data_IF_995633548622
#
_entry.id   IF_995633548622
#
_cell.length_a   1.000
_cell.length_b   1.000
_cell.length_c   1.000
_cell.angle_alpha   90.00
_cell.angle_beta   90.00
_cell.angle_gamma   90.00
#
_symmetry.space_group_name_H-M   'P 1'
#
loop_
_entity.id
_entity.type
_entity.pdbx_description
1 polymer ?
#
# COMPACT_ATOMS: atom_id res chain seq x y z
N UNK A 1 68.70 11.33 -20.93
CA UNK A 1 67.52 11.64 -19.72
C UNK A 1 66.19 11.56 -19.98
N UNK A 2 65.60 10.20 -19.46
CA UNK A 2 64.17 10.03 -20.14
C UNK A 2 62.84 10.28 -19.59
N UNK A 3 62.32 11.05 -19.58
CA UNK A 3 61.28 12.24 -18.76
C UNK A 3 60.14 11.09 -18.83
N UNK A 4 59.46 10.83 -17.61
CA UNK A 4 58.65 9.31 -17.41
C UNK A 4 57.73 10.43 -17.11
N UNK A 5 56.34 10.60 -17.97
CA UNK A 5 54.90 11.41 -17.96
C UNK A 5 54.11 10.20 -17.02
N UNK A 6 53.97 10.93 -16.09
CA UNK A 6 52.46 10.12 -14.92
C UNK A 6 51.29 10.98 -15.34
N UNK A 7 50.71 10.04 -16.13
CA UNK A 7 48.63 10.75 -16.58
C UNK A 7 48.35 10.02 -15.25
N UNK A 8 48.17 11.35 -14.20
CA UNK A 8 46.93 10.94 -12.96
C UNK A 8 45.70 11.05 -13.36
N UNK A 9 45.16 9.69 -13.77
CA UNK A 9 43.54 9.23 -14.08
C UNK A 9 42.97 9.87 -12.71
N UNK A 10 41.86 10.85 -12.98
CA UNK A 10 40.80 11.25 -11.65
C UNK A 10 40.01 10.68 -12.62
N UNK A 11 39.27 9.88 -11.54
CA UNK A 11 38.49 8.75 -11.35
C UNK A 11 37.08 9.74 -11.22
N UNK A 12 36.42 10.37 -11.63
CA UNK A 12 35.27 11.02 -11.05
C UNK A 12 33.84 9.40 -10.95
N UNK A 13 33.37 9.52 -10.14
CA UNK A 13 32.53 8.80 -9.32
C UNK A 13 31.21 9.46 -9.34
N UNK A 14 30.54 9.65 -10.55
CA UNK A 14 29.59 10.20 -10.53
C UNK A 14 28.20 9.47 -9.26
N UNK A 15 28.46 10.08 -8.45
CA UNK A 15 27.00 9.67 -7.16
C UNK A 15 26.04 10.09 -8.19
N UNK A 16 25.47 9.41 -8.70
CA UNK A 16 23.81 10.00 -8.79
C UNK A 16 23.10 10.20 -7.47
N UNK A 17 22.61 11.50 -6.88
CA UNK A 17 21.98 11.88 -6.61
C UNK A 17 20.87 11.66 -6.58
N UNK A 18 20.09 10.77 -6.08
CA UNK A 18 18.62 10.27 -6.06
C UNK A 18 18.11 11.74 -5.55
N UNK A 19 17.17 11.92 -6.14
CA UNK A 19 16.71 13.29 -5.63
C UNK A 19 15.39 12.10 -5.34
N UNK A 20 15.13 12.45 -3.72
CA UNK A 20 13.90 11.95 -2.98
C UNK A 20 12.83 13.07 -3.55
N UNK A 21 11.80 13.14 -3.41
CA UNK A 21 10.56 13.72 -3.41
C UNK A 21 10.08 14.87 -2.01
N UNK A 22 10.57 16.14 -2.25
CA UNK A 22 10.03 16.82 -1.13
C UNK A 22 8.63 16.61 -0.47
N UNK A 23 8.09 16.41 0.99
CA UNK A 23 7.12 16.14 1.49
C UNK A 23 5.77 16.32 0.69
N UNK A 24 5.83 17.22 0.09
CA UNK A 24 4.61 18.17 -0.64
C UNK A 24 4.13 17.39 -1.81
N UNK A 25 5.22 16.61 -2.69
CA UNK A 25 4.56 15.71 -3.67
C UNK A 25 4.33 14.20 -3.40
N UNK A 26 4.10 13.56 -2.09
CA UNK A 26 3.32 12.88 -1.15
C UNK A 26 1.82 12.76 -1.42
N UNK A 27 1.00 12.42 -2.03
CA UNK A 27 -0.45 12.89 -2.21
C UNK A 27 -0.98 11.90 -0.97
N UNK A 28 -1.03 12.75 0.42
CA UNK A 28 -1.38 11.64 1.48
C UNK A 28 -2.36 12.71 2.17
N UNK A 29 -3.32 12.37 2.52
CA UNK A 29 -4.32 13.27 3.52
C UNK A 29 -4.16 12.45 5.17
N UNK A 30 -4.18 12.92 5.98
CA UNK A 30 -3.99 12.13 7.93
C UNK A 30 -5.55 12.49 8.76
N UNK A 31 -5.22 11.65 9.07
CA UNK A 31 -6.33 11.80 10.11
C UNK A 31 -5.92 11.19 11.85
N UNK A 32 -5.72 12.33 12.68
CA UNK A 32 -4.90 11.91 14.18
C UNK A 32 -5.96 11.46 14.96
N UNK A 33 -4.90 10.63 15.61
CA UNK A 33 -6.07 10.26 16.90
C UNK A 33 -5.36 11.35 18.16
N UNK A 34 -6.23 11.07 19.20
CA UNK A 34 -6.18 11.82 20.49
C UNK A 34 -5.13 10.99 21.50
N UNK A 35 -4.88 9.69 21.29
CA UNK A 35 -4.05 9.12 22.10
C UNK A 35 -2.21 8.89 21.84
N UNK A 36 -2.22 8.51 20.27
CA UNK A 36 -1.37 8.03 19.36
C UNK A 36 -0.78 6.50 19.82
N UNK A 37 -1.72 5.81 20.64
CA UNK A 37 -0.83 4.56 21.20
C UNK A 37 -1.13 3.49 20.43
N UNK A 38 -2.04 3.23 19.61
CA UNK A 38 -2.40 2.24 18.64
C UNK A 38 -1.36 2.26 17.43
N UNK A 39 -1.31 1.43 16.62
CA UNK A 39 -0.61 1.18 15.51
C UNK A 39 -1.17 2.40 14.30
N UNK A 40 -0.31 2.73 13.99
CA UNK A 40 -0.54 3.45 12.78
C UNK A 40 -0.86 2.90 11.35
N UNK A 41 -1.84 3.51 11.06
CA UNK A 41 -2.49 2.72 10.13
C UNK A 41 -2.09 3.50 8.74
N UNK A 42 -1.48 2.83 7.80
CA UNK A 42 -1.73 3.52 6.41
C UNK A 42 -2.70 2.88 5.41
N UNK A 43 -2.71 3.66 4.79
CA UNK A 43 -4.27 3.66 3.90
C UNK A 43 -4.02 3.43 2.87
N UNK A 44 -4.22 2.55 1.98
CA UNK A 44 -4.04 3.03 -0.07
C UNK A 44 -5.22 2.73 -0.82
N UNK A 45 -5.76 3.74 -1.45
CA UNK A 45 -6.89 4.46 -1.95
C UNK A 45 -6.83 3.36 -3.39
N UNK A 46 -8.36 2.91 -3.60
CA UNK A 46 -8.61 2.76 -5.13
C UNK A 46 -8.31 3.81 -6.13
N UNK A 47 -7.88 3.74 -7.46
CA UNK A 47 -8.16 4.27 -8.73
C UNK A 47 -9.02 5.57 -8.71
N UNK A 48 -10.32 5.37 -7.97
CA UNK A 48 -10.90 6.93 -8.10
C UNK A 48 -9.98 7.84 -6.41
N UNK A 49 -9.21 7.37 -6.13
CA UNK A 49 -8.18 8.54 -4.93
C UNK A 49 -9.47 8.41 -3.85
N UNK A 50 -9.54 9.33 -3.29
CA UNK A 50 -10.09 9.68 -1.92
C UNK A 50 -11.31 10.04 -1.89
N UNK A 51 -12.39 9.15 -2.73
CA UNK A 51 -13.63 9.22 -3.00
C UNK A 51 -14.64 8.85 -1.67
N UNK A 52 -15.78 8.88 -1.46
CA UNK A 52 -16.49 8.93 -0.40
C UNK A 52 -16.16 7.74 0.55
N UNK A 53 -16.11 6.29 -0.11
CA UNK A 53 -15.82 5.23 0.23
C UNK A 53 -14.78 5.01 1.22
N UNK A 54 -13.88 5.94 0.41
CA UNK A 54 -12.23 5.86 1.43
C UNK A 54 -11.95 7.03 2.39
N UNK A 55 -12.52 8.10 2.54
CA UNK A 55 -13.06 9.26 3.11
C UNK A 55 -13.76 8.84 4.66
N UNK A 56 -14.91 7.77 4.21
CA UNK A 56 -15.18 7.42 5.42
C UNK A 56 -14.65 6.27 6.42
N UNK A 57 -14.34 5.17 5.18
CA UNK A 57 -13.55 4.60 6.22
C UNK A 57 -12.35 4.62 6.81
N UNK A 58 -11.47 6.03 6.39
CA UNK A 58 -10.72 6.53 7.66
C UNK A 58 -10.89 7.14 8.06
N UNK A 59 -12.38 8.34 8.40
CA UNK A 59 -12.54 8.80 9.05
C UNK A 59 -13.32 7.76 10.28
N UNK A 60 -14.08 6.93 10.06
CA UNK A 60 -14.85 5.75 11.00
C UNK A 60 -13.49 4.82 11.41
N UNK A 61 -12.40 4.41 11.04
CA UNK A 61 -10.87 4.44 11.66
C UNK A 61 -10.44 4.83 12.84
N UNK A 62 -10.52 6.47 12.26
CA UNK A 62 -10.26 7.61 12.96
C UNK A 62 -10.75 8.11 14.53
N UNK A 63 -11.92 7.54 14.41
CA UNK A 63 -13.09 7.86 15.09
C UNK A 63 -12.67 6.63 16.31
N UNK A 64 -12.36 5.18 15.96
CA UNK A 64 -11.78 4.93 16.94
C UNK A 64 -10.22 4.90 17.52
N UNK A 65 -9.76 6.02 17.25
CA UNK A 65 -8.63 6.24 18.24
C UNK A 65 -7.29 5.77 17.18
N UNK A 66 -7.57 5.49 15.93
CA UNK A 66 -6.30 5.33 15.06
C UNK A 66 -5.74 6.06 14.66
N UNK A 67 -4.13 6.72 13.94
CA UNK A 67 -4.11 7.60 13.61
C UNK A 67 -3.74 6.89 11.82
N UNK A 68 -4.73 7.52 11.14
CA UNK A 68 -4.03 7.21 9.81
C UNK A 68 -3.74 8.03 8.70
N UNK A 69 -3.16 7.40 7.88
CA UNK A 69 -2.21 8.04 6.61
C UNK A 69 -2.92 7.68 5.62
N UNK A 70 -3.57 8.07 4.56
CA UNK A 70 -4.11 7.60 3.01
C UNK A 70 -3.50 8.23 2.18
N UNK A 71 -2.70 7.12 1.34
CA UNK A 71 -2.23 7.65 0.09
C UNK A 71 -3.17 7.36 -1.03
N UNK A 72 -3.36 8.70 -1.61
CA UNK A 72 -4.16 9.03 -2.72
C UNK A 72 -3.61 8.27 -4.34
N UNK A 73 -3.90 7.02 -4.16
CA UNK A 73 -3.43 6.62 -5.62
C UNK A 73 -3.91 7.13 -7.02
N UNK A 74 -4.75 7.95 -7.42
CA UNK A 74 -5.09 8.48 -8.24
C UNK A 74 -4.37 9.60 -8.63
N UNK A 75 -3.71 10.44 -7.38
CA UNK A 75 -2.43 11.36 -7.55
C UNK A 75 -1.33 11.00 -8.07
N UNK A 76 -1.06 9.84 -6.90
CA UNK A 76 0.68 9.26 -6.76
C UNK A 76 0.79 8.22 -8.18
N UNK A 77 0.07 7.23 -8.89
CA UNK A 77 -0.06 6.92 -10.00
C UNK A 77 -0.59 7.39 -11.42
N UNK A 78 -0.96 8.62 -11.19
CA UNK A 78 -1.02 9.27 -12.06
C UNK A 78 0.00 9.35 -13.50
N UNK A 79 1.25 8.97 -13.09
CA UNK A 79 2.29 8.49 -13.52
C UNK A 79 2.72 7.32 -12.88
N UNK A 80 3.41 6.50 -14.37
CA UNK A 80 3.74 5.00 -13.90
C UNK A 80 4.93 4.94 -12.90
N UNK A 81 4.76 4.27 -12.15
CA UNK A 81 5.75 4.15 -10.81
C UNK A 81 5.90 2.43 -11.33
N UNK A 82 6.92 2.18 -10.73
CA UNK A 82 7.54 0.66 -10.25
C UNK A 82 7.50 0.16 -8.64
N UNK A 83 7.28 -1.08 -8.40
CA UNK A 83 7.05 -1.48 -7.61
C UNK A 83 7.80 -1.09 -6.35
N UNK A 84 9.33 -1.28 -6.63
CA UNK A 84 10.45 -1.00 -6.02
C UNK A 84 10.42 0.81 -5.43
N UNK A 85 9.93 1.54 -6.42
CA UNK A 85 10.02 3.36 -6.18
C UNK A 85 9.13 3.69 -5.74
N UNK A 86 8.04 2.23 -5.59
CA UNK A 86 6.74 2.40 -4.23
C UNK A 86 6.65 2.25 -3.18
N UNK A 87 7.59 1.24 -3.12
CA UNK A 87 7.97 0.87 -1.66
C UNK A 87 9.31 2.15 -1.49
N UNK A 88 10.28 2.33 -1.93
CA UNK A 88 11.07 3.26 -1.72
C UNK A 88 10.15 5.00 -1.10
N UNK A 89 9.58 5.19 -1.86
CA UNK A 89 8.88 6.29 -0.99
C UNK A 89 7.68 6.46 -0.19
N UNK A 90 7.02 4.78 -0.01
CA UNK A 90 6.63 4.65 0.81
C UNK A 90 7.13 4.64 2.25
N UNK A 91 8.13 3.84 2.67
CA UNK A 91 8.92 3.50 3.46
C UNK A 91 9.76 4.57 4.19
N UNK A 92 10.52 5.49 3.06
CA UNK A 92 10.89 7.00 3.26
C UNK A 92 9.86 7.53 3.96
N UNK A 93 9.02 8.01 3.64
CA UNK A 93 7.78 8.65 4.04
C UNK A 93 7.51 8.51 5.34
N UNK A 94 6.80 6.47 5.65
CA UNK A 94 6.55 6.49 7.03
C UNK A 94 7.57 6.25 7.94
N UNK A 95 9.06 6.26 7.99
CA UNK A 95 10.47 6.15 8.38
C UNK A 95 10.24 7.66 9.21
N UNK A 96 9.79 9.02 8.70
CA UNK A 96 9.53 10.44 9.25
C UNK A 96 8.51 10.29 10.42
N UNK A 97 7.00 9.76 9.53
CA UNK A 97 6.15 9.87 10.14
C UNK A 97 5.58 8.73 11.65
N UNK A 98 6.97 7.87 11.53
CA UNK A 98 7.07 6.90 13.01
C UNK A 98 7.84 7.83 13.58
N UNK A 99 8.83 8.64 13.63
CA UNK A 99 9.84 9.27 14.47
C UNK A 99 9.10 9.86 15.80
N UNK A 100 9.23 9.86 16.58
CA UNK A 100 8.81 10.01 17.82
C UNK A 100 7.44 9.35 18.63
N UNK A 101 7.24 8.23 17.60
CA UNK A 101 6.03 7.77 18.32
C UNK A 101 6.35 6.11 19.52
N UNK A 102 5.62 6.56 20.07
CA UNK A 102 5.91 4.85 21.03
C UNK A 102 6.01 3.67 20.50
N UNK A 103 4.26 3.80 20.11
CA UNK A 103 3.85 2.70 19.05
C UNK A 103 4.93 2.84 17.75
N UNK A 104 5.69 1.83 17.22
CA UNK A 104 6.41 1.82 15.80
C UNK A 104 5.49 0.97 14.81
N UNK A 105 4.50 0.52 15.33
CA UNK A 105 3.72 -0.52 14.54
C UNK A 105 2.78 0.17 13.28
N UNK A 106 2.93 -0.89 12.27
CA UNK A 106 2.07 -0.55 11.09
C UNK A 106 1.10 -1.19 10.75
N UNK A 107 0.18 -0.66 10.41
CA UNK A 107 -1.31 -1.95 9.66
C UNK A 107 -1.57 -0.89 8.39
N UNK A 108 -0.95 -2.05 7.21
CA UNK A 108 -1.12 -1.81 6.09
C UNK A 108 -2.25 -2.24 5.80
N UNK A 109 -3.45 -1.27 4.82
CA UNK A 109 -5.10 -1.50 4.41
C UNK A 109 -5.10 -0.97 2.86
N UNK A 110 -4.72 -2.13 1.83
CA UNK A 110 -5.24 -1.30 0.62
C UNK A 110 -6.85 -1.86 0.22
N UNK A 111 -7.58 -1.12 -0.74
CA UNK A 111 -8.31 -0.92 -1.40
C UNK A 111 -8.69 -1.21 -2.66
N UNK A 112 -9.34 -1.14 -3.50
CA UNK A 112 -9.17 -1.75 -4.55
C UNK A 112 -7.89 -2.02 -5.57
N UNK A 113 -7.88 -1.16 -6.45
CA UNK A 113 -5.87 -0.94 -7.26
C UNK A 113 -5.39 -0.80 -5.92
N UNK A 114 -5.11 0.05 -4.43
CA UNK A 114 -4.35 -0.28 -3.40
C UNK A 114 -4.39 -1.33 -2.90
N UNK A 115 -5.41 -2.14 -2.97
CA UNK A 115 -4.99 -3.77 -2.45
C UNK A 115 -4.36 -4.78 -3.30
N UNK A 116 -4.17 -4.13 -4.61
CA UNK A 116 -3.59 -5.00 -6.08
C UNK A 116 -2.07 -4.60 -5.85
N UNK A 117 -1.83 -3.16 -5.70
CA UNK A 117 -0.22 -2.63 -5.42
C UNK A 117 0.43 -3.35 -4.15
N UNK A 118 -0.57 -3.50 -3.40
CA UNK A 118 0.01 -3.50 -1.54
C UNK A 118 1.04 -4.59 -1.77
N UNK A 119 0.62 -5.86 -2.16
CA UNK A 119 1.28 -7.43 -2.20
C UNK A 119 3.00 -6.90 -2.61
N UNK A 120 3.44 -6.39 -3.47
CA UNK A 120 4.27 -6.23 -4.42
C UNK A 120 5.54 -4.92 -3.50
N UNK A 121 4.20 -4.43 -2.87
CA UNK A 121 5.24 -3.45 -1.67
C UNK A 121 5.60 -4.18 -0.48
N UNK A 122 4.84 -5.08 0.15
CA UNK A 122 5.03 -5.97 1.22
C UNK A 122 5.84 -7.03 1.08
N UNK A 123 6.18 -7.17 -0.11
CA UNK A 123 7.29 -8.27 -0.33
C UNK A 123 9.30 -7.57 -0.68
N UNK A 124 8.43 -6.41 -1.26
CA UNK A 124 10.51 -5.52 -1.30
C UNK A 124 10.37 -4.22 0.02
N UNK A 125 9.57 -4.83 1.31
CA UNK A 125 9.72 -4.01 2.50
C UNK A 125 10.78 -4.14 2.69
N UNK A 126 12.87 -3.45 3.57
CA UNK A 126 13.43 -3.69 3.92
C UNK A 126 13.17 -4.25 5.48
N UNK A 127 13.96 -5.40 6.14
CA UNK A 127 13.85 -5.65 7.11
C UNK A 127 13.81 -5.31 8.01
N UNK A 128 14.04 -4.37 8.57
CA UNK A 128 13.82 -3.16 9.54
C UNK A 128 12.43 -2.17 9.37
N UNK A 129 11.79 -2.28 8.17
CA UNK A 129 10.02 -2.43 8.09
C UNK A 129 9.29 -3.02 8.33
N UNK A 130 9.82 -4.37 7.75
CA UNK A 130 8.96 -5.75 8.02
C UNK A 130 8.62 -5.93 8.96
N UNK A 131 9.58 -5.68 10.32
CA UNK A 131 9.76 -6.08 11.47
C UNK A 131 8.41 -4.99 11.99
N UNK A 132 8.13 -4.07 11.63
CA UNK A 132 7.17 -3.30 12.32
C UNK A 132 5.59 -3.49 11.66
N UNK A 133 5.64 -4.30 10.72
CA UNK A 133 4.19 -4.66 10.10
C UNK A 133 3.38 -5.29 10.69
N UNK A 134 2.41 -4.88 11.65
CA UNK A 134 1.68 -6.06 12.49
C UNK A 134 0.48 -6.79 11.49
N UNK A 135 -0.26 -6.12 10.62
CA UNK A 135 -0.79 -6.67 9.51
C UNK A 135 -1.47 -5.90 8.24
N UNK A 136 -1.83 -6.97 7.01
CA UNK A 136 -1.42 -6.05 6.53
C UNK A 136 -3.17 -6.85 5.36
N UNK A 137 -4.25 -5.75 5.02
CA UNK A 137 -5.65 -5.77 4.91
C UNK A 137 -5.13 -5.59 3.02
N UNK A 138 -6.32 -6.26 2.61
CA UNK A 138 -6.32 -6.42 1.25
C UNK A 138 -7.63 -6.67 0.93
N UNK A 139 -8.33 -5.22 0.74
CA UNK A 139 -9.89 -5.05 0.68
C UNK A 139 -10.22 -5.03 -0.83
N UNK A 140 -11.11 -6.67 -1.22
CA UNK A 140 -12.13 -5.91 -2.87
C UNK A 140 -10.93 -6.11 -4.03
N UNK A 141 -9.72 -6.83 -3.81
CA UNK A 141 -8.30 -7.24 -4.56
C UNK A 141 -8.68 -7.36 -5.84
N UNK A 142 -8.14 -6.71 -7.27
CA UNK A 142 -8.07 -8.18 -8.13
C UNK A 142 -7.69 -8.72 -8.67
N UNK A 143 -7.28 -9.43 -9.65
CA UNK A 143 -6.72 -10.34 -10.57
C UNK A 143 -4.92 -9.84 -11.02
N UNK A 144 -5.15 -8.42 -11.19
CA UNK A 144 -3.43 -7.79 -12.10
C UNK A 144 -3.84 -6.52 -11.55
N UNK A 145 -2.45 -5.89 -12.02
CA UNK A 145 -2.14 -4.72 -11.90
C UNK A 145 -0.88 -4.07 -12.69
N UNK A 146 -0.70 -2.37 -12.71
CA UNK A 146 0.46 -2.49 -13.52
C UNK A 146 0.94 -1.31 -12.82
N UNK A 147 0.48 -0.48 -11.54
CA UNK A 147 1.16 0.61 -10.88
C UNK A 147 1.19 1.73 -11.77
N UNK A 148 -0.11 1.83 -12.59
CA UNK A 148 -0.28 3.23 -13.13
C UNK A 148 -1.97 3.25 -12.92
N UNK A 149 -2.44 4.43 -12.95
CA UNK A 149 -3.73 5.30 -13.41
C UNK A 149 -3.94 5.01 -14.43
N UNK A 150 -5.12 4.03 -15.18
CA UNK A 150 -5.47 3.99 -16.38
C UNK A 150 -7.52 4.66 -16.32
N UNK A 151 -7.24 6.03 -16.61
CA UNK A 151 -8.51 6.81 -16.92
C UNK A 151 -9.60 5.84 -17.66
N UNK A 152 -9.68 4.77 -18.49
CA UNK A 152 -9.74 4.22 -18.87
C UNK A 152 -10.95 3.46 -18.46
N UNK A 153 -10.65 2.67 -17.08
CA UNK A 153 -11.29 1.73 -16.16
C UNK A 153 -12.11 2.63 -15.56
N UNK A 154 -11.90 3.76 -15.20
CA UNK A 154 -12.92 4.89 -14.52
C UNK A 154 -14.06 4.85 -14.93
N UNK A 155 -14.18 4.33 -16.56
CA UNK A 155 -15.49 4.22 -17.90
C UNK A 155 -15.67 3.20 -17.61
N UNK A 156 -15.48 1.92 -17.11
CA UNK A 156 -15.63 0.64 -17.07
C UNK A 156 -15.19 -0.31 -17.80
N UNK A 157 -14.16 -0.07 -18.54
CA UNK A 157 -13.04 -0.61 -18.77
C UNK A 157 -12.30 -1.64 -18.18
N UNK A 158 -12.86 -2.61 -18.37
CA UNK A 158 -11.48 -3.85 -17.31
C UNK A 158 -10.63 -4.49 -18.75
N UNK A 159 -9.47 -3.85 -18.51
CA UNK A 159 -7.99 -5.31 -18.89
C UNK A 159 -7.43 -5.69 -18.37
N UNK A 160 -7.20 -7.15 -18.50
CA UNK A 160 -6.36 -7.55 -17.72
C UNK A 160 -4.57 -6.74 -17.84
N UNK A 161 -4.48 -6.18 -16.73
CA UNK A 161 -2.43 -5.84 -16.27
C UNK A 161 -1.59 -6.80 -16.49
N UNK A 162 -0.19 -6.40 -16.48
CA UNK A 162 0.37 -7.05 -16.80
C UNK A 162 1.16 -7.85 -15.16
N UNK A 163 1.03 -7.46 -14.30
CA UNK A 163 1.48 -7.80 -13.14
C UNK A 163 0.07 -8.74 -12.49
N UNK A 164 0.68 -10.39 -11.88
CA UNK A 164 -0.19 -11.18 -11.45
C UNK A 164 -0.29 -11.10 -10.04
N UNK A 165 -1.78 -10.72 -9.06
CA UNK A 165 -1.78 -10.03 -8.06
C UNK A 165 -1.92 -11.21 -7.20
N UNK A 166 -2.29 -12.24 -7.51
CA UNK A 166 -2.53 -13.55 -6.86
C UNK A 166 -1.10 -14.48 -6.64
N UNK A 167 -0.08 -14.17 -7.68
CA UNK A 167 0.91 -14.49 -7.61
C UNK A 167 1.43 -13.88 -6.42
N UNK A 168 2.17 -12.67 -6.80
CA UNK A 168 2.55 -11.59 -5.80
C UNK A 168 1.98 -11.74 -4.33
N UNK A 169 1.01 -12.16 -4.01
CA UNK A 169 0.22 -12.66 -2.89
C UNK A 169 0.78 -13.59 -1.76
N UNK A 170 0.62 -14.44 -3.02
CA UNK A 170 1.23 -15.62 -2.68
C UNK A 170 2.89 -16.00 -2.21
N UNK A 171 3.49 -14.66 -2.66
CA UNK A 171 4.33 -14.49 -2.06
C UNK A 171 5.38 -13.97 -0.85
N UNK A 172 4.06 -13.82 0.02
CA UNK A 172 3.82 -12.61 1.70
C UNK A 172 4.16 -13.65 2.20
N UNK A 173 5.59 -14.24 2.18
CA UNK A 173 5.63 -15.28 3.70
C UNK A 173 5.58 -14.73 4.87
N UNK A 174 5.40 -15.71 5.95
CA UNK A 174 5.54 -15.25 7.36
C UNK A 174 4.93 -13.46 7.61
N UNK A 175 4.05 -13.26 6.84
CA UNK A 175 2.95 -11.74 6.80
C UNK A 175 1.90 -12.20 7.68
N UNK A 176 1.34 -11.59 8.54
CA UNK A 176 -0.19 -11.83 8.46
C UNK A 176 -1.26 -10.47 7.84
N UNK A 177 -1.81 -11.89 6.89
CA UNK A 177 -2.71 -11.09 5.35
C UNK A 177 -3.99 -11.46 5.81
N UNK A 178 -5.12 -10.48 5.68
CA UNK A 178 -6.16 -10.30 5.63
C UNK A 178 -6.73 -9.91 4.50
N UNK A 179 -7.30 -10.85 3.30
CA UNK A 179 -8.03 -10.35 2.22
C UNK A 179 -9.53 -10.45 2.83
N UNK A 180 -10.23 -9.48 2.37
CA UNK A 180 -11.75 -8.93 2.84
C UNK A 180 -12.00 -8.45 1.13
N UNK A 181 -13.47 -9.39 0.71
CA UNK A 181 -13.49 -9.41 -0.52
C UNK A 181 -15.35 -9.43 -0.26
N UNK A 182 -16.27 -8.49 -1.05
CA UNK A 182 -17.42 -8.64 -0.75
C UNK A 182 -18.27 -10.08 -1.57
N UNK A 183 -19.07 -10.13 -1.23
CA UNK A 183 -20.12 -11.92 -1.55
C UNK A 183 -20.03 -11.83 -3.19
N UNK A 184 -20.34 -10.73 -3.74
CA UNK A 184 -20.98 -10.83 -5.01
C UNK A 184 -19.61 -10.25 -5.96
N UNK A 185 -18.61 -10.08 -5.33
CA UNK A 185 -17.09 -9.32 -5.76
C UNK A 185 -16.34 -10.57 -6.24
N UNK A 186 -16.07 -10.81 -7.76
CA UNK A 186 -15.50 -12.03 -7.78
C UNK A 186 -14.03 -12.00 -8.36
N UNK A 187 -13.17 -11.02 -8.36
CA UNK A 187 -11.85 -10.50 -8.73
C UNK A 187 -10.88 -11.01 -8.88
N UNK A 188 -11.00 -11.63 -7.33
CA UNK A 188 -10.37 -12.16 -6.97
C UNK A 188 -10.50 -13.44 -6.12
N UNK A 189 -10.55 -14.50 -6.42
CA UNK A 189 -11.03 -15.80 -5.80
C UNK A 189 -9.67 -16.65 -4.86
N UNK A 190 -10.48 -16.78 -4.12
CA UNK A 190 -9.82 -17.36 -2.79
C UNK A 190 -8.95 -18.88 -2.98
N UNK A 191 -9.28 -19.37 -4.47
CA UNK A 191 -8.75 -20.68 -4.84
C UNK A 191 -7.65 -20.40 -5.64
N UNK A 192 -7.16 -19.37 -5.74
CA UNK A 192 -5.99 -18.52 -6.45
C UNK A 192 -5.01 -18.30 -4.93
N UNK A 193 -5.53 -18.17 -4.07
CA UNK A 193 -4.81 -18.02 -2.82
C UNK A 193 -4.11 -19.44 -2.37
N UNK A 194 -2.67 -19.56 -2.26
CA UNK A 194 -2.09 -20.54 -1.70
C UNK A 194 -1.01 -20.39 -0.39
N UNK A 195 -1.25 -19.13 -0.06
CA UNK A 195 -0.52 -18.75 1.42
C UNK A 195 -0.47 -20.00 2.42
N UNK A 196 -0.14 -20.39 3.01
CA UNK A 196 -0.06 -21.09 4.21
C UNK A 196 -1.12 -20.63 5.50
N UNK A 197 -0.59 -19.72 5.81
CA UNK A 197 -1.35 -18.66 6.55
C UNK A 197 -1.94 -17.19 6.52
N UNK A 198 -3.17 -17.58 5.83
CA UNK A 198 -4.00 -16.19 5.58
C UNK A 198 -5.49 -15.86 6.49
N UNK A 199 -5.92 -15.25 6.85
CA UNK A 199 -7.50 -15.18 6.94
C UNK A 199 -8.46 -14.64 5.33
N UNK A 200 -9.22 -15.05 5.18
CA UNK A 200 -10.04 -14.45 4.02
C UNK A 200 -11.69 -14.11 4.22
N UNK A 201 -11.80 -12.99 4.42
CA UNK A 201 -13.17 -12.51 5.17
C UNK A 201 -14.12 -12.43 3.84
N UNK A 202 -15.25 -12.84 4.29
CA UNK A 202 -16.17 -12.61 3.39
C UNK A 202 -17.89 -11.51 3.70
N UNK A 203 -18.18 -10.66 3.08
CA UNK A 203 -18.80 -9.61 3.71
C UNK A 203 -20.14 -9.63 3.00
N UNK A 204 -21.14 -8.95 2.75
CA UNK A 204 -22.50 -8.76 2.01
C UNK A 204 -21.79 -7.57 0.98
N UNK A 205 -21.97 -7.81 -0.55
CA UNK A 205 -22.59 -6.82 -1.09
C UNK A 205 -21.41 -7.29 -2.23
N UNK A 206 -20.85 -6.12 -2.96
CA UNK A 206 -20.24 -5.88 -4.31
C UNK A 206 -18.76 -5.52 -3.48
N UNK A 207 -18.14 -4.79 -4.94
CA UNK A 207 -16.77 -4.47 -4.21
C UNK A 207 -16.85 -3.26 -3.63
N UNK A 208 -17.86 -2.58 -2.99
CA UNK A 208 -17.88 -1.67 -2.34
C UNK A 208 -18.81 -2.32 -0.71
N UNK A 209 -18.85 -3.13 -0.46
CA UNK A 209 -19.32 -3.93 0.75
C UNK A 209 -20.53 -3.66 0.80
N UNK A 210 -21.27 -3.19 0.14
CA UNK A 210 -22.71 -2.55 -0.21
C UNK A 210 -23.14 -1.25 0.62
N UNK A 211 -21.59 -0.52 0.86
CA UNK A 211 -20.96 0.71 1.59
C UNK A 211 -21.14 0.16 3.44
N UNK A 212 -20.90 -0.73 3.83
CA UNK A 212 -21.27 -1.00 5.23
C UNK A 212 -19.64 -0.58 5.93
N UNK A 213 -19.42 0.56 5.89
CA UNK A 213 -18.22 1.09 6.92
C UNK A 213 -18.04 0.51 8.26
N UNK A 214 -19.41 0.44 8.73
CA UNK A 214 -18.93 -0.08 10.65
C UNK A 214 -18.96 -1.56 10.16
N UNK A 215 -19.34 -2.48 9.57
CA UNK A 215 -18.71 -3.96 9.28
C UNK A 215 -17.02 -3.67 8.74
N UNK A 216 -16.96 -3.37 7.62
CA UNK A 216 -15.61 -3.25 7.24
C UNK A 216 -14.52 -2.65 8.82
N UNK A 217 -14.94 -1.57 9.50
CA UNK A 217 -14.01 -1.49 10.56
C UNK A 217 -13.85 -2.33 11.71
N UNK A 218 -15.03 -3.19 12.04
CA UNK A 218 -15.22 -3.83 12.70
C UNK A 218 -14.27 -5.56 12.56
N UNK A 219 -14.38 -5.87 11.25
CA UNK A 219 -13.31 -6.90 10.84
C UNK A 219 -12.16 -6.28 10.49
N UNK A 220 -11.95 -5.25 10.53
CA UNK A 220 -10.52 -5.06 10.25
C UNK A 220 -9.71 -4.48 12.10
N UNK A 221 -10.60 -3.83 12.81
CA UNK A 221 -10.41 -3.94 14.53
C UNK A 221 -9.82 -5.44 14.75
N UNK A 222 -11.00 -6.35 14.70
CA UNK A 222 -11.26 -7.58 14.98
C UNK A 222 -9.67 -8.42 14.36
N UNK A 223 -9.00 -8.12 13.28
CA UNK A 223 -8.39 -9.45 12.34
C UNK A 223 -7.18 -8.73 12.53
N UNK A 224 -6.50 -7.05 13.26
CA UNK A 224 -5.46 -6.60 13.76
C UNK A 224 -4.82 -7.83 14.53
#
# INVERSE_FOLDING_TARGET
MKKVFFLFFISITMSSMMSFPADGDFATKEWTAVTHEKPLLFYISGDGGFNKFSTNLCDALNKKDYDVIALNSRTYFNDKKTPEQTTIDITNFLSKKLTGRKNQQIVFIGYSFGADVLPFVLNRLPKNFEDKVKTSFLLASSGSTDFEIHWSDIFGGSTKRSMDVASEINNLQNKKIVIMNGSDDRNLSRNKITLNKFTFVVLPGGHHFDGDIDEIVKEIIKNM
#
